data_IF_274311822995
#
_entry.id   IF_274311822995
#
_cell.length_a   1.000
_cell.length_b   1.000
_cell.length_c   1.000
_cell.angle_alpha   90.00
_cell.angle_beta   90.00
_cell.angle_gamma   90.00
#
_symmetry.space_group_name_H-M   'P 1'
#
loop_
_entity.id
_entity.type
_entity.pdbx_description
1 polymer ?
#
# COMPACT_ATOMS: atom_id res chain seq x y z
N UNK A 1 29.99 -8.18 6.16
CA UNK A 1 29.14 -7.22 6.85
C UNK A 1 28.62 -5.94 6.19
N UNK A 2 27.53 -6.99 5.68
CA UNK A 2 26.74 -5.35 4.72
C UNK A 2 25.31 -6.54 4.80
N UNK A 3 24.55 -5.60 5.09
CA UNK A 3 23.68 -4.22 5.60
C UNK A 3 22.35 -4.77 5.79
N UNK A 4 21.84 -3.83 6.99
CA UNK A 4 20.40 -3.90 7.44
C UNK A 4 19.71 -3.47 6.12
N UNK A 5 18.42 -3.63 6.74
CA UNK A 5 17.48 -2.82 5.32
C UNK A 5 16.90 -4.31 4.72
N UNK A 6 16.40 -5.37 5.06
CA UNK A 6 14.92 -6.14 4.01
C UNK A 6 13.42 -5.61 4.35
N UNK A 7 13.25 -5.08 5.18
CA UNK A 7 12.33 -4.63 5.84
C UNK A 7 11.04 -3.55 4.69
N UNK A 8 11.87 -2.49 4.12
CA UNK A 8 11.33 -1.49 3.25
C UNK A 8 10.75 -2.23 1.92
N UNK A 9 11.68 -3.44 0.96
CA UNK A 9 11.26 -3.75 -0.17
C UNK A 9 10.25 -4.44 -0.40
N UNK A 10 9.93 -5.41 0.86
CA UNK A 10 9.02 -6.25 0.57
C UNK A 10 7.44 -5.76 0.93
N UNK A 11 7.46 -4.30 1.83
CA UNK A 11 6.49 -3.44 2.05
C UNK A 11 5.77 -2.89 0.69
N UNK A 12 7.11 -1.94 0.39
CA UNK A 12 6.93 -1.58 -1.15
C UNK A 12 5.98 -2.05 -2.13
N UNK A 13 6.31 -3.54 -2.09
CA UNK A 13 6.29 -4.46 -3.42
C UNK A 13 4.78 -4.91 -3.08
N UNK A 14 4.36 -4.91 -1.62
CA UNK A 14 3.20 -5.18 -1.06
C UNK A 14 2.24 -4.24 -1.59
N UNK A 15 2.41 -2.53 -1.07
CA UNK A 15 1.89 -1.63 -1.75
C UNK A 15 1.86 -1.28 -3.34
N UNK A 16 2.58 -1.81 -4.14
CA UNK A 16 2.33 -1.90 -5.65
C UNK A 16 1.64 -2.79 -5.89
N UNK A 17 1.34 -3.92 -5.42
CA UNK A 17 0.66 -5.20 -5.77
C UNK A 17 -0.84 -4.59 -5.30
N UNK A 18 -1.21 -4.36 -4.30
CA UNK A 18 -2.18 -3.93 -3.62
C UNK A 18 -2.80 -2.13 -4.49
N UNK A 19 -2.01 -1.42 -4.67
CA UNK A 19 -2.23 -0.31 -5.43
C UNK A 19 -2.95 -0.80 -7.46
N UNK A 20 -2.53 -1.79 -7.82
CA UNK A 20 -2.48 -2.37 -9.19
C UNK A 20 -3.72 -2.76 -9.16
N UNK A 21 -4.10 -3.95 -8.15
CA UNK A 21 -5.41 -4.43 -7.57
C UNK A 21 -6.39 -3.17 -7.60
N UNK A 22 -6.31 -2.41 -6.94
CA UNK A 22 -6.74 -1.22 -6.47
C UNK A 22 -7.10 -0.37 -8.09
N UNK A 23 -6.83 -0.35 -8.75
CA UNK A 23 -6.18 0.31 -10.21
C UNK A 23 -7.59 -0.41 -10.88
N UNK A 24 -7.55 -1.96 -11.15
CA UNK A 24 -7.77 -2.27 -11.96
C UNK A 24 -9.42 -3.03 -11.29
N UNK A 25 -9.32 -3.24 -9.94
CA UNK A 25 -11.37 -3.17 -9.73
C UNK A 25 -11.91 -1.89 -9.87
N UNK A 26 -10.70 -0.48 -9.58
CA UNK A 26 -11.38 0.47 -9.88
C UNK A 26 -11.73 0.70 -11.32
N UNK A 27 -11.44 0.37 -11.96
CA UNK A 27 -11.31 0.34 -13.90
C UNK A 27 -12.75 -0.82 -13.89
N UNK A 28 -12.50 -1.83 -13.52
CA UNK A 28 -13.27 -2.85 -13.48
C UNK A 28 -14.76 -2.60 -13.25
N UNK A 29 -15.07 -2.33 -11.90
CA UNK A 29 -16.21 -2.12 -10.84
C UNK A 29 -16.56 -1.04 -10.90
N UNK A 30 -15.31 -0.06 -10.30
CA UNK A 30 -15.88 1.34 -10.15
C UNK A 30 -14.66 1.71 -8.79
N UNK A 31 -14.42 2.82 -8.86
CA UNK A 31 -14.27 3.63 -7.55
C UNK A 31 -14.80 3.49 -6.20
N UNK A 32 -16.35 3.78 -6.45
CA UNK A 32 -16.86 3.38 -5.64
C UNK A 32 -17.15 1.71 -4.69
N UNK A 33 -16.90 1.31 -5.25
CA UNK A 33 -17.02 -0.52 -5.11
C UNK A 33 -16.56 -0.76 -4.11
N UNK A 34 -17.38 -1.54 -3.11
CA UNK A 34 -16.37 -2.17 -1.82
C UNK A 34 -15.16 -2.59 -1.70
N UNK A 35 -14.96 -3.39 -2.55
CA UNK A 35 -13.57 -3.85 -3.20
C UNK A 35 -12.55 -2.89 -3.17
N UNK A 36 -13.00 -2.03 -3.70
CA UNK A 36 -11.91 -0.67 -4.71
C UNK A 36 -11.89 0.03 -3.08
N UNK A 37 -13.22 0.36 -2.49
CA UNK A 37 -12.68 1.19 -0.89
C UNK A 37 -11.60 0.13 -0.19
N UNK A 38 -11.91 -0.79 0.04
CA UNK A 38 -11.37 -2.08 1.04
C UNK A 38 -9.69 -2.02 0.38
N UNK A 39 -9.01 -2.33 -1.11
CA UNK A 39 -7.98 -1.45 -1.27
C UNK A 39 -7.37 -0.22 -0.93
N UNK A 40 -8.32 0.60 -1.48
CA UNK A 40 -8.02 2.26 -0.89
C UNK A 40 -7.75 2.37 0.88
N UNK A 41 -8.25 1.49 1.63
CA UNK A 41 -8.06 0.97 3.20
C UNK A 41 -6.82 0.60 3.22
N UNK A 42 -6.65 -0.53 3.00
CA UNK A 42 -5.29 -1.12 3.01
C UNK A 42 -4.10 -0.24 2.69
N UNK A 43 -4.28 0.62 1.32
CA UNK A 43 -3.23 1.34 1.06
C UNK A 43 -2.88 2.61 1.83
N UNK A 44 -3.69 3.16 2.34
CA UNK A 44 -3.87 4.28 3.47
C UNK A 44 -3.46 3.48 5.00
N UNK A 45 -3.29 2.24 5.28
CA UNK A 45 -3.47 2.05 6.50
C UNK A 45 -1.80 1.73 6.69
N UNK A 46 -0.99 1.42 5.23
CA UNK A 46 0.54 1.07 4.57
C UNK A 46 1.21 2.51 4.75
N UNK A 47 0.23 3.35 4.06
CA UNK A 47 0.80 5.14 4.03
C UNK A 47 1.23 5.81 5.19
N UNK A 48 -0.41 5.28 6.05
CA UNK A 48 0.09 5.73 7.78
C UNK A 48 1.06 5.32 8.34
N UNK A 49 1.35 3.81 8.00
CA UNK A 49 2.28 3.14 8.93
C UNK A 49 3.88 3.56 8.73
N UNK A 50 3.99 4.10 7.05
CA UNK A 50 5.17 4.41 6.60
C UNK A 50 5.32 6.12 6.90
N UNK A 51 4.38 6.80 6.90
CA UNK A 51 4.19 8.32 7.45
C UNK A 51 4.69 8.47 9.21
N UNK A 52 3.93 7.74 9.55
CA UNK A 52 4.59 7.43 11.17
C UNK A 52 5.17 6.94 11.20
N UNK A 53 6.13 6.17 11.21
CA UNK A 53 7.59 6.15 10.75
C UNK A 53 9.03 6.79 10.61
N UNK A 54 8.40 7.47 9.52
CA UNK A 54 8.89 8.58 9.05
C UNK A 54 8.81 10.04 9.57
N UNK A 55 8.00 9.92 10.20
CA UNK A 55 7.49 11.14 11.57
C UNK A 55 7.96 11.01 12.68
N UNK A 56 8.96 10.01 13.16
CA UNK A 56 9.60 9.86 14.34
C UNK A 56 11.43 10.67 14.19
N UNK A 57 11.77 11.58 12.67
CA UNK A 57 13.04 11.81 12.68
C UNK A 57 13.13 13.30 12.71
#
# INVERSE_FOLDING_TARGET
MEGHCLTDIELEDEFFKLQARMIDVGILKGLTHPETIKYSQELDMIINHFQKVSSQY
#
